data_IF_613321655484
#
_entry.id   IF_613321655484
#
_cell.length_a   1.000
_cell.length_b   1.000
_cell.length_c   1.000
_cell.angle_alpha   90.00
_cell.angle_beta   90.00
_cell.angle_gamma   90.00
#
_symmetry.space_group_name_H-M   'P 1'
#
loop_
_entity.id
_entity.type
_entity.pdbx_description
1 polymer ?
#
# COMPACT_ATOMS: atom_id res chain seq x y z
N UNK A 1 15.41 1.83 6.91
CA UNK A 1 14.38 0.28 6.79
C UNK A 1 13.43 1.08 7.57
N UNK A 2 12.80 0.79 7.29
CA UNK A 2 11.08 1.00 8.18
C UNK A 2 9.72 1.03 7.25
N UNK A 3 9.38 -0.54 7.18
CA UNK A 3 8.22 -0.90 7.02
C UNK A 3 7.44 -0.31 6.16
N UNK A 4 7.42 0.60 5.54
CA UNK A 4 6.32 1.68 5.25
C UNK A 4 6.93 2.63 4.00
N UNK A 5 8.08 2.23 3.54
CA UNK A 5 8.99 3.00 2.25
C UNK A 5 8.33 1.84 1.03
N UNK A 6 8.13 3.02 -0.01
CA UNK A 6 7.65 2.68 -1.42
C UNK A 6 8.76 2.10 -2.08
N UNK A 7 8.83 1.09 -2.24
CA UNK A 7 9.62 1.07 -3.97
C UNK A 7 9.24 0.67 -4.86
N UNK A 8 9.63 1.33 -6.34
CA UNK A 8 8.44 0.80 -7.48
C UNK A 8 6.90 0.87 -7.67
N UNK A 9 6.08 1.69 -6.49
CA UNK A 9 4.58 0.74 -6.68
C UNK A 9 3.96 1.41 -8.00
N UNK A 10 3.37 -0.30 -8.43
CA UNK A 10 2.79 -0.40 -10.15
C UNK A 10 1.75 -0.34 -9.71
N UNK A 11 0.93 -0.21 -8.74
CA UNK A 11 -1.08 -0.53 -8.49
C UNK A 11 -1.19 0.92 -7.48
N UNK A 12 -2.39 1.08 -7.21
CA UNK A 12 -3.30 2.05 -5.98
C UNK A 12 -4.78 1.59 -6.05
N UNK A 13 -5.16 0.60 -5.18
CA UNK A 13 -6.81 0.87 -4.92
C UNK A 13 -7.14 0.91 -4.04
N UNK A 14 -8.57 1.36 -3.80
CA UNK A 14 -9.11 2.14 -2.38
C UNK A 14 -10.52 0.91 -2.51
N UNK A 15 -10.27 0.41 -1.03
CA UNK A 15 -11.67 -0.19 -0.65
C UNK A 15 -12.71 0.64 -0.25
N UNK A 16 -14.31 -0.31 -0.32
CA UNK A 16 -15.40 0.42 0.11
C UNK A 16 -15.18 0.90 1.40
N UNK A 17 -14.45 -0.43 2.53
CA UNK A 17 -14.41 0.75 3.70
C UNK A 17 -13.10 1.98 4.24
N UNK A 18 -12.66 2.01 2.58
CA UNK A 18 -11.67 3.21 2.99
C UNK A 18 -10.17 3.07 3.02
N UNK A 19 -10.14 1.74 3.07
CA UNK A 19 -8.65 1.14 3.22
C UNK A 19 -8.23 0.87 1.72
N UNK A 20 -6.88 1.29 1.65
CA UNK A 20 -6.06 2.23 0.74
C UNK A 20 -4.96 0.51 0.54
N UNK A 21 -4.73 0.01 -0.57
CA UNK A 21 -3.90 -1.18 -0.91
C UNK A 21 -2.78 -0.61 -2.24
N UNK A 22 -1.85 -0.47 -1.65
CA UNK A 22 -0.38 -0.49 -3.42
C UNK A 22 0.18 -1.78 -2.89
N UNK A 23 0.45 -1.89 -4.52
CA UNK A 23 0.98 -3.04 -5.16
C UNK A 23 2.71 -2.51 -5.37
N UNK A 24 3.61 -2.73 -4.30
CA UNK A 24 5.15 -2.46 -4.15
C UNK A 24 5.80 -3.50 -4.39
N UNK A 25 5.90 -3.14 -5.67
CA UNK A 25 6.59 -4.20 -6.63
C UNK A 25 7.96 -4.21 -6.73
N UNK A 26 9.09 -3.59 -6.29
CA UNK A 26 10.71 -4.12 -5.78
C UNK A 26 10.42 -4.48 -4.83
N UNK A 27 9.73 -4.00 -3.62
CA UNK A 27 9.66 -4.88 -2.10
C UNK A 27 8.80 -5.89 -2.46
N UNK A 28 8.68 -6.70 -3.08
CA UNK A 28 7.76 -7.95 -3.62
C UNK A 28 6.11 -7.96 -2.47
N UNK A 29 5.50 -6.54 -2.49
CA UNK A 29 4.43 -6.75 -0.82
C UNK A 29 3.14 -6.25 -1.54
N UNK A 30 2.10 -6.48 -0.89
CA UNK A 30 1.15 -5.58 -0.69
C UNK A 30 0.98 -5.09 0.53
N UNK A 31 1.04 -3.55 0.73
CA UNK A 31 0.51 -2.92 1.68
C UNK A 31 -0.63 -2.30 1.81
N UNK A 32 -1.27 -2.81 2.98
CA UNK A 32 -2.47 -2.44 3.58
C UNK A 32 -2.59 -1.14 4.49
N UNK A 33 -3.06 0.26 4.30
CA UNK A 33 -3.74 1.19 5.07
C UNK A 33 -5.08 0.82 5.19
N UNK A 34 -5.20 1.59 6.83
CA UNK A 34 -6.54 1.58 7.23
C UNK A 34 -6.71 2.85 7.21
N UNK A 35 -8.00 3.13 7.32
CA UNK A 35 -8.30 4.65 6.78
C UNK A 35 -8.14 5.68 8.42
N UNK A 36 -7.61 7.02 8.19
CA UNK A 36 -7.68 7.46 9.83
C UNK A 36 -8.84 7.32 11.19
N UNK A 37 -8.70 7.96 11.60
CA UNK A 37 -9.86 8.11 12.83
C UNK A 37 -10.66 9.18 12.01
#
# INVERSE_FOLDING_TARGET
>A
MGGREFSWPLGVSVASDGSVYVADYSNNRIQKFLPGP
#
